data_IF_542797843865
#
_entry.id   IF_542797843865
#
_cell.length_a   1.000
_cell.length_b   1.000
_cell.length_c   1.000
_cell.angle_alpha   90.00
_cell.angle_beta   90.00
_cell.angle_gamma   90.00
#
_symmetry.space_group_name_H-M   'P 1'
#
loop_
_entity.id
_entity.type
_entity.pdbx_description
1 polymer ?
#
# COMPACT_ATOMS: atom_id res chain seq x y z
N UNK A 1 3.73 -6.51 -30.95
CA UNK A 1 3.76 -5.40 -29.86
C UNK A 1 3.71 -6.36 -29.09
N UNK A 2 4.37 -6.26 -28.01
CA UNK A 2 3.94 -6.22 -26.22
C UNK A 2 4.23 -5.17 -25.72
N UNK A 3 2.99 -4.35 -25.18
CA UNK A 3 3.25 -3.40 -24.05
C UNK A 3 4.41 -3.71 -23.25
N UNK A 4 5.09 -2.86 -23.20
CA UNK A 4 6.09 -2.92 -21.71
C UNK A 4 5.29 -3.00 -20.29
N UNK A 5 4.98 -3.84 -19.85
CA UNK A 5 4.27 -3.56 -18.48
C UNK A 5 5.21 -3.19 -17.39
N UNK A 6 4.79 -1.92 -16.93
CA UNK A 6 5.74 -1.60 -15.70
C UNK A 6 5.39 -2.00 -14.84
N UNK A 7 6.04 -3.35 -13.98
CA UNK A 7 6.16 -4.20 -12.90
C UNK A 7 6.56 -3.00 -12.27
N UNK A 8 6.16 -3.22 -10.81
CA UNK A 8 7.01 -2.57 -9.80
C UNK A 8 6.62 -3.16 -8.55
N UNK A 9 7.34 -3.03 -7.79
CA UNK A 9 7.59 -4.21 -7.17
C UNK A 9 7.34 -3.45 -5.83
N UNK A 10 6.60 -3.78 -4.68
CA UNK A 10 6.09 -3.28 -3.13
C UNK A 10 7.02 -4.14 -2.33
N UNK A 11 7.84 -4.23 -1.44
CA UNK A 11 8.15 -4.90 -0.19
C UNK A 11 7.54 -4.22 0.81
N UNK A 12 7.52 -5.47 2.00
CA UNK A 12 6.62 -4.65 3.01
C UNK A 12 7.25 -5.09 4.54
N UNK A 13 7.63 -4.63 5.09
CA UNK A 13 8.16 -5.09 6.37
C UNK A 13 7.46 -4.54 7.85
N UNK A 14 8.05 -5.96 8.13
CA UNK A 14 6.96 -5.95 9.81
C UNK A 14 7.76 -4.53 10.40
N UNK A 15 6.68 -3.35 11.03
CA UNK A 15 7.63 -2.41 11.72
C UNK A 15 8.35 -3.34 13.54
N UNK A 16 7.93 -4.16 14.11
CA UNK A 16 8.81 -4.93 14.66
C UNK A 16 9.85 -5.34 14.72
N UNK A 17 9.95 -6.33 13.37
CA UNK A 17 10.69 -6.80 13.52
C UNK A 17 12.09 -6.82 12.52
N UNK A 18 11.54 -5.64 11.35
CA UNK A 18 12.15 -5.30 10.35
C UNK A 18 12.09 -6.26 8.95
N UNK A 19 11.64 -7.58 9.48
CA UNK A 19 11.76 -8.44 8.36
C UNK A 19 10.99 -8.31 6.99
N UNK A 20 11.32 -8.37 5.99
CA UNK A 20 10.16 -8.67 4.89
C UNK A 20 9.35 -9.76 5.27
N UNK A 21 7.85 -9.23 5.24
CA UNK A 21 6.56 -9.51 5.34
C UNK A 21 5.83 -10.45 4.16
N UNK A 22 6.01 -9.53 3.23
CA UNK A 22 5.47 -9.34 1.80
C UNK A 22 6.09 -8.90 0.74
N UNK A 23 6.24 -9.27 -0.50
CA UNK A 23 6.27 -9.04 -1.47
C UNK A 23 4.97 -8.66 -2.58
N UNK A 24 4.57 -7.66 -3.11
CA UNK A 24 3.41 -7.23 -3.93
C UNK A 24 3.68 -6.50 -4.99
N UNK A 25 3.47 -7.25 -5.98
CA UNK A 25 3.81 -7.22 -7.64
C UNK A 25 1.90 -6.36 -8.31
N UNK A 26 3.11 -4.85 -8.55
CA UNK A 26 2.51 -3.66 -8.89
C UNK A 26 1.93 -3.52 -10.10
N UNK A 27 0.96 -3.49 -10.70
CA UNK A 27 0.79 -3.36 -12.27
C UNK A 27 0.03 -1.91 -12.34
N UNK A 28 -0.24 -1.39 -13.90
CA UNK A 28 -0.02 -0.03 -13.70
C UNK A 28 -1.70 0.37 -13.79
N UNK A 29 -2.49 -1.11 -13.69
CA UNK A 29 -3.88 -1.41 -13.26
C UNK A 29 -4.20 -0.43 -12.07
N UNK A 30 -3.16 -1.46 -10.69
CA UNK A 30 -3.51 -1.37 -9.75
C UNK A 30 -3.03 -0.05 -8.96
N UNK A 31 -2.67 1.34 -9.75
CA UNK A 31 -2.17 2.58 -9.57
C UNK A 31 -3.54 3.38 -9.16
N UNK A 32 -4.24 3.48 -9.26
CA UNK A 32 -5.68 4.05 -8.77
C UNK A 32 -6.30 3.53 -8.28
N UNK A 33 -5.82 2.24 -7.46
CA UNK A 33 -6.66 1.81 -6.33
C UNK A 33 -5.79 2.36 -5.18
N UNK A 34 -6.44 2.45 -4.13
CA UNK A 34 -6.05 2.74 -2.58
C UNK A 34 -5.46 1.64 -2.44
N UNK A 35 -3.78 2.36 -1.82
CA UNK A 35 -3.03 1.59 -0.69
C UNK A 35 -3.46 0.74 0.31
N UNK A 36 -4.44 1.07 1.26
CA UNK A 36 -5.13 0.20 1.91
C UNK A 36 -5.59 -0.80 1.53
N UNK A 37 -6.78 -0.36 0.35
CA UNK A 37 -7.46 -1.30 -0.23
C UNK A 37 -6.81 -3.03 -0.57
N UNK A 38 -5.45 -2.44 -1.44
CA UNK A 38 -4.47 -3.10 -1.66
C UNK A 38 -3.88 -4.01 -0.47
N UNK A 39 -3.69 -3.71 0.50
CA UNK A 39 -3.08 -4.18 1.56
C UNK A 39 -4.22 -5.44 2.21
N UNK A 40 -4.97 -4.67 2.02
CA UNK A 40 -6.23 -5.46 2.75
C UNK A 40 -6.41 -6.74 2.24
N UNK A 41 -6.26 -6.40 0.79
CA UNK A 41 -6.89 -7.61 -0.38
C UNK A 41 -5.25 -8.86 -0.19
N UNK A 42 -4.14 -8.47 -0.18
CA UNK A 42 -3.13 -9.08 0.18
C UNK A 42 -3.46 -9.19 1.97
N UNK A 43 -4.21 -9.61 2.78
CA UNK A 43 -3.90 -9.76 4.03
C UNK A 43 -2.83 -9.42 4.79
N UNK A 44 -2.69 -8.22 4.44
CA UNK A 44 -2.38 -7.17 5.40
C UNK A 44 -3.10 -6.28 6.45
N UNK A 45 -3.29 -6.81 7.92
CA UNK A 45 -3.88 -6.60 8.56
C UNK A 45 -3.64 -4.77 9.18
N UNK A 46 -4.75 -4.07 8.02
CA UNK A 46 -4.47 -2.49 8.39
C UNK A 46 -5.47 -2.24 9.43
N UNK A 47 -5.08 -1.64 10.33
CA UNK A 47 -6.47 -1.06 11.19
C UNK A 47 -7.75 -0.08 10.65
N UNK A 48 -8.30 -0.68 9.67
CA UNK A 48 -9.55 0.56 9.16
C UNK A 48 -10.67 0.93 10.31
N UNK A 49 -10.71 0.76 11.47
CA UNK A 49 -11.61 1.24 12.34
C UNK A 49 -11.69 2.94 12.20
N UNK A 50 -11.60 3.40 11.15
CA UNK A 50 -12.09 4.59 10.66
C UNK A 50 -12.67 4.46 9.63
N UNK A 51 -12.88 3.64 8.62
CA UNK A 51 -13.21 3.32 6.90
C UNK A 51 -12.80 4.28 6.23
N UNK A 52 -12.07 4.46 6.32
CA UNK A 52 -10.82 5.18 5.61
C UNK A 52 -11.06 6.85 5.89
N UNK A 53 -10.97 7.12 7.06
CA UNK A 53 -11.84 8.87 7.02
C UNK A 53 -10.34 9.55 7.89
N UNK A 54 -9.02 8.78 7.82
CA UNK A 54 -7.99 9.26 8.65
C UNK A 54 -8.01 9.90 9.65
N UNK A 55 -9.52 9.52 10.52
CA UNK A 55 -9.83 10.60 11.73
C UNK A 55 -8.78 9.43 13.15
N UNK A 56 -8.35 8.49 12.62
CA UNK A 56 -8.02 7.01 13.67
C UNK A 56 -6.55 7.13 13.29
N UNK A 57 -6.15 7.65 12.79
CA UNK A 57 -4.41 7.57 12.06
C UNK A 57 -3.38 6.37 12.40
N UNK A 58 -4.44 4.56 12.40
CA UNK A 58 -4.31 3.89 12.46
C UNK A 58 -3.37 3.07 11.31
N UNK A 59 -3.99 3.82 10.16
CA UNK A 59 -3.68 2.74 9.31
C UNK A 59 -2.25 3.34 8.16
N UNK A 60 -1.03 3.33 9.56
CA UNK A 60 0.07 4.25 9.22
C UNK A 60 0.95 3.10 8.26
N UNK A 61 1.57 3.31 6.96
CA UNK A 61 2.45 2.12 6.41
C UNK A 61 4.11 2.81 6.81
N UNK A 62 4.16 3.92 7.02
CA UNK A 62 5.66 5.01 7.09
C UNK A 62 5.14 5.90 8.17
N UNK A 63 5.89 6.34 8.95
CA UNK A 63 6.38 7.69 9.24
C UNK A 63 5.09 8.52 8.85
N UNK A 64 4.81 8.69 8.10
CA UNK A 64 4.26 10.10 7.15
C UNK A 64 3.35 9.69 6.23
N UNK A 65 3.38 7.99 6.03
CA UNK A 65 2.68 8.05 4.62
C UNK A 65 1.15 7.01 5.72
N UNK A 66 -0.01 7.38 5.37
CA UNK A 66 -1.22 6.93 5.93
C UNK A 66 -2.07 6.33 4.55
N UNK A 67 -2.20 4.92 4.51
CA UNK A 67 -2.59 4.14 3.34
C UNK A 67 -3.98 4.50 2.79
N UNK A 68 -4.90 4.73 4.05
CA UNK A 68 -6.04 4.94 3.21
C UNK A 68 -6.67 6.40 2.68
N UNK A 69 -5.41 7.31 2.91
CA UNK A 69 -5.39 8.43 2.12
C UNK A 69 -4.46 8.51 0.69
N UNK A 70 -3.94 7.44 0.32
CA UNK A 70 -2.75 7.81 -0.72
C UNK A 70 -3.21 6.79 -1.68
N UNK A 71 -3.59 7.31 -2.94
CA UNK A 71 -3.59 6.00 -4.01
C UNK A 71 -1.98 5.41 -4.18
N UNK A 72 -1.88 3.91 -4.62
CA UNK A 72 -0.41 3.61 -5.31
C UNK A 72 0.14 4.35 -5.88
N UNK A 73 -0.60 5.33 -7.02
CA UNK A 73 0.24 6.13 -7.76
C UNK A 73 0.61 7.35 -6.90
N UNK A 74 0.36 8.29 -5.61
CA UNK A 74 0.65 9.11 -5.83
C UNK A 74 1.73 8.60 -4.37
N UNK A 75 1.62 6.98 -3.93
CA UNK A 75 3.06 6.56 -2.95
C UNK A 75 3.92 6.15 -3.74
N UNK A 76 3.75 5.88 -4.87
CA UNK A 76 5.08 5.51 -5.65
C UNK A 76 5.69 6.71 -6.79
N UNK A 77 5.02 8.22 -6.66
CA UNK A 77 5.72 9.60 -6.75
C UNK A 77 6.52 10.19 -6.12
N UNK A 78 6.32 10.40 -4.76
CA UNK A 78 7.01 10.24 -3.63
C UNK A 78 8.34 9.93 -3.52
#
# INVERSE_FOLDING_TARGET
MRPSENFKELIIYGAASKSEVKHILITDEDLDIKLMDLLIDHGLPIASSCSGANICKLCMVTDEVISCQNTLRDYLKK
#
